data_IF_638379165028
#
_entry.id   IF_638379165028
#
_cell.length_a   1.000
_cell.length_b   1.000
_cell.length_c   1.000
_cell.angle_alpha   90.00
_cell.angle_beta   90.00
_cell.angle_gamma   90.00
#
_symmetry.space_group_name_H-M   'P 1'
#
loop_
_entity.id
_entity.type
_entity.pdbx_description
1 polymer ?
#
# COMPACT_ATOMS: atom_id res chain seq x y z
N UNK A 1 -16.38 19.57 23.34
CA UNK A 1 -15.97 20.22 22.40
C UNK A 1 -15.68 19.74 20.99
N UNK A 2 -16.59 18.90 20.20
CA UNK A 2 -16.11 18.37 19.54
C UNK A 2 -15.45 18.36 18.39
N UNK A 3 -14.37 17.55 17.82
CA UNK A 3 -13.30 18.24 16.77
C UNK A 3 -13.91 19.49 15.50
N UNK A 4 -15.08 18.31 15.01
CA UNK A 4 -15.64 18.28 13.84
C UNK A 4 -16.46 19.71 14.20
N UNK A 5 -16.77 20.48 15.08
CA UNK A 5 -17.22 21.97 15.07
C UNK A 5 -16.08 22.83 14.66
N UNK A 6 -14.94 22.53 14.94
CA UNK A 6 -13.78 23.08 14.99
C UNK A 6 -13.81 23.93 13.00
N UNK A 7 -13.88 23.26 11.93
CA UNK A 7 -13.88 23.49 10.90
C UNK A 7 -15.14 23.82 10.37
N UNK A 8 -16.09 23.52 10.99
CA UNK A 8 -17.79 24.04 10.40
C UNK A 8 -17.57 25.83 10.94
N UNK A 9 -17.29 25.82 12.36
CA UNK A 9 -16.94 27.55 12.78
C UNK A 9 -15.97 28.28 12.00
N UNK A 10 -14.49 27.76 11.35
CA UNK A 10 -14.11 28.01 10.21
C UNK A 10 -14.65 28.28 8.91
N UNK A 11 -15.56 27.68 8.66
CA UNK A 11 -16.05 27.69 7.12
C UNK A 11 -17.24 28.90 7.36
N UNK A 12 -18.13 28.80 8.23
CA UNK A 12 -18.87 29.80 8.74
C UNK A 12 -18.42 30.93 8.44
N UNK A 13 -17.59 31.11 9.49
CA UNK A 13 -16.67 32.85 9.34
C UNK A 13 -16.52 33.19 7.47
N UNK A 14 -16.15 31.99 7.17
CA UNK A 14 -15.60 32.71 5.83
C UNK A 14 -16.69 32.72 4.48
N UNK A 15 -17.93 32.18 5.52
CA UNK A 15 -19.38 32.03 4.33
C UNK A 15 -19.32 30.76 3.50
N UNK A 16 -18.47 29.87 4.03
CA UNK A 16 -18.42 28.77 3.07
C UNK A 16 -19.18 27.35 3.77
N UNK A 17 -19.22 26.42 3.55
CA UNK A 17 -20.21 24.98 3.85
C UNK A 17 -18.98 23.94 4.01
N UNK A 18 -18.91 23.28 4.79
CA UNK A 18 -18.43 21.25 5.09
C UNK A 18 -19.20 20.64 4.20
N UNK A 19 -18.66 19.98 3.41
CA UNK A 19 -18.99 19.11 2.63
C UNK A 19 -18.42 17.74 3.53
N UNK A 20 -19.38 17.01 3.21
CA UNK A 20 -18.44 14.96 3.50
C UNK A 20 -18.67 14.92 2.70
N UNK A 21 -17.37 14.61 2.02
CA UNK A 21 -17.09 13.05 1.02
C UNK A 21 -16.58 11.63 1.58
N UNK A 22 -17.45 10.80 0.72
CA UNK A 22 -17.33 9.26 1.53
C UNK A 22 -16.64 8.51 0.06
N UNK A 23 -16.14 7.38 -0.23
CA UNK A 23 -16.20 6.45 -1.12
C UNK A 23 -15.04 6.73 -1.51
N UNK A 24 -14.08 7.38 -0.87
CA UNK A 24 -12.92 7.77 -1.80
C UNK A 24 -11.60 6.69 -2.08
N UNK A 25 -11.01 6.39 -3.02
CA UNK A 25 -9.98 5.28 -3.07
C UNK A 25 -8.64 6.28 -3.52
N UNK A 26 -7.87 5.60 -3.29
CA UNK A 26 -6.44 5.49 -3.80
C UNK A 26 -6.05 5.58 -4.74
N UNK A 27 -5.50 6.54 -5.43
CA UNK A 27 -5.20 7.03 -6.89
C UNK A 27 -6.30 7.17 -7.55
N UNK A 28 -7.77 7.08 -7.29
CA UNK A 28 -8.73 7.13 -8.42
C UNK A 28 -9.25 8.77 -8.43
N UNK A 29 -8.77 9.75 -8.67
CA UNK A 29 -9.41 10.70 -8.88
C UNK A 29 -11.19 10.94 -8.50
N UNK A 30 -11.60 11.74 -8.24
CA UNK A 30 -13.14 11.86 -8.25
C UNK A 30 -13.40 13.12 -8.07
N UNK A 31 -14.14 13.94 -8.50
CA UNK A 31 -15.22 15.47 -8.47
C UNK A 31 -13.59 15.90 -7.99
N UNK A 32 -13.55 17.10 -6.38
CA UNK A 32 -12.87 17.88 -6.11
C UNK A 32 -11.65 17.31 -5.89
N UNK A 33 -11.59 15.92 -5.78
CA UNK A 33 -10.23 15.22 -5.63
C UNK A 33 -8.90 15.10 -6.40
N UNK A 34 -8.05 15.25 -6.79
CA UNK A 34 -7.36 15.13 -8.12
C UNK A 34 -6.08 13.54 -7.11
N UNK A 35 -5.38 12.64 -8.14
CA UNK A 35 -4.85 12.03 -7.20
C UNK A 35 -3.87 12.50 -6.89
N UNK A 36 -3.20 13.34 -6.50
CA UNK A 36 -2.30 14.30 -5.87
C UNK A 36 -3.02 14.69 -4.53
N UNK A 37 -4.06 14.93 -4.44
CA UNK A 37 -5.23 15.30 -3.33
C UNK A 37 -5.59 14.30 -2.28
N UNK A 38 -5.61 13.00 -2.90
CA UNK A 38 -5.96 11.67 -2.82
C UNK A 38 -5.05 11.47 -1.90
N UNK A 39 -3.96 11.38 -2.43
CA UNK A 39 -2.41 10.92 -1.46
C UNK A 39 -2.03 11.55 -0.83
N UNK A 40 -2.32 13.20 -0.50
CA UNK A 40 -2.45 13.69 0.67
C UNK A 40 -3.36 13.11 1.81
N UNK A 41 -4.77 13.04 1.48
CA UNK A 41 -5.78 12.51 2.41
C UNK A 41 -5.24 11.44 2.95
N UNK A 42 -4.97 10.47 2.32
CA UNK A 42 -4.65 9.01 2.62
C UNK A 42 -3.00 9.06 3.34
N UNK A 43 -2.25 9.85 3.18
CA UNK A 43 -1.29 10.23 4.07
C UNK A 43 -1.51 10.70 5.98
N UNK A 44 -3.06 11.15 5.54
CA UNK A 44 -3.21 11.42 6.95
C UNK A 44 -3.96 10.97 7.80
N UNK A 45 -3.55 10.87 8.75
CA UNK A 45 -3.84 10.33 10.26
C UNK A 45 -4.79 10.48 10.20
N UNK A 46 -6.16 9.51 10.81
CA UNK A 46 -7.49 9.41 11.64
C UNK A 46 -7.93 10.38 12.68
N UNK A 47 -9.42 11.21 11.89
CA UNK A 47 -9.12 12.32 13.25
C UNK A 47 -8.35 13.58 12.64
N UNK A 48 -6.94 13.45 12.23
CA UNK A 48 -6.32 14.65 11.98
C UNK A 48 -6.83 15.57 10.84
N UNK A 49 -6.41 16.48 11.14
CA UNK A 49 -6.66 17.78 9.57
C UNK A 49 -5.20 17.69 9.29
N UNK A 50 -5.58 18.13 7.70
CA UNK A 50 -4.84 18.26 6.47
C UNK A 50 -5.31 20.03 5.78
N UNK A 51 -4.26 19.42 4.37
CA UNK A 51 -4.99 20.42 3.45
C UNK A 51 -4.16 19.79 2.03
N UNK A 52 -4.72 20.38 1.22
CA UNK A 52 -4.24 19.47 -0.36
C UNK A 52 -4.90 20.94 -0.96
N UNK A 53 -4.19 21.00 -2.31
CA UNK A 53 -4.56 21.46 -3.48
C UNK A 53 -6.07 20.57 -4.14
N UNK A 54 -7.09 21.37 -4.50
CA UNK A 54 -8.05 20.95 -4.93
C UNK A 54 -7.57 20.18 -6.71
N UNK A 55 -8.61 19.75 -7.79
CA UNK A 55 -8.47 19.55 -8.58
C UNK A 55 -8.71 20.81 -9.61
N UNK A 56 -8.90 21.90 -8.70
CA UNK A 56 -8.99 23.15 -9.78
C UNK A 56 -7.17 23.70 -8.91
N UNK A 57 -6.40 24.50 -9.82
CA UNK A 57 -5.25 24.24 -9.74
C UNK A 57 -5.02 25.72 -8.86
N UNK A 58 -6.20 26.50 -8.43
CA UNK A 58 -6.46 27.72 -7.44
C UNK A 58 -7.10 27.78 -6.46
N UNK A 59 -7.72 26.45 -5.93
CA UNK A 59 -8.39 25.78 -4.85
C UNK A 59 -7.51 25.30 -3.62
N UNK A 60 -7.71 25.57 -2.89
CA UNK A 60 -7.57 24.85 -1.51
C UNK A 60 -7.73 23.83 -0.56
N UNK A 61 -7.86 22.77 -0.08
CA UNK A 61 -9.13 21.88 0.83
C UNK A 61 -8.48 22.21 1.71
N UNK A 62 -8.80 21.99 3.00
CA UNK A 62 -8.73 21.95 4.41
C UNK A 62 -9.85 21.19 4.45
N UNK A 63 -9.58 19.82 5.47
CA UNK A 63 -10.17 18.63 5.50
C UNK A 63 -9.77 18.24 6.80
N UNK A 64 -10.72 17.14 7.38
CA UNK A 64 -10.73 16.55 8.63
C UNK A 64 -10.78 14.75 7.86
N UNK A 65 -9.81 14.03 8.56
CA UNK A 65 -10.25 12.52 7.79
C UNK A 65 -11.18 11.76 8.89
N UNK A 66 -12.52 12.37 8.89
CA UNK A 66 -13.42 11.61 9.72
C UNK A 66 -13.43 9.95 10.04
N UNK A 67 -13.17 9.50 8.80
CA UNK A 67 -13.32 7.72 8.88
C UNK A 67 -12.04 7.13 7.74
N UNK A 68 -11.45 6.23 8.42
CA UNK A 68 -10.82 5.40 7.68
C UNK A 68 -11.43 3.95 7.45
N UNK A 69 -11.76 3.08 6.14
CA UNK A 69 -11.96 1.96 6.07
C UNK A 69 -11.10 1.17 5.32
N UNK A 70 -10.68 0.10 6.02
CA UNK A 70 -9.61 -0.84 5.64
C UNK A 70 -10.60 -1.97 4.77
N UNK A 71 -10.36 -2.20 3.49
CA UNK A 71 -11.44 -3.27 2.63
C UNK A 71 -10.82 -4.43 3.06
N UNK A 72 -11.91 -5.64 3.49
CA UNK A 72 -11.71 -6.87 3.63
C UNK A 72 -10.32 -7.72 2.93
N UNK A 73 -10.01 -8.46 3.15
CA UNK A 73 -8.99 -9.40 2.03
C UNK A 73 -10.16 -9.97 1.16
N UNK A 74 -9.98 -9.97 0.10
CA UNK A 74 -10.28 -9.99 -1.61
C UNK A 74 -8.97 -11.43 -1.43
N UNK A 75 -10.06 -12.14 -2.85
CA UNK A 75 -9.10 -13.37 -3.67
C UNK A 75 -8.13 -12.94 -4.17
N UNK A 76 -7.95 -11.73 -4.64
CA UNK A 76 -6.46 -11.32 -5.02
C UNK A 76 -5.46 -11.15 -4.34
N UNK A 77 -5.96 -10.85 -2.16
CA UNK A 77 -5.07 -10.75 -1.83
C UNK A 77 -4.76 -12.31 -1.25
N UNK A 78 -5.66 -13.20 -1.02
CA UNK A 78 -5.61 -14.13 -0.52
C UNK A 78 -4.03 -15.27 -1.53
N UNK A 79 -4.38 -15.00 -3.05
CA UNK A 79 -3.77 -15.98 -4.25
C UNK A 79 -2.14 -15.22 -3.89
N UNK A 80 -2.33 -13.62 -3.47
CA UNK A 80 -0.61 -12.98 -3.20
C UNK A 80 -0.30 -13.61 -2.32
N UNK A 81 -1.06 -13.91 -0.91
CA UNK A 81 -0.60 -14.57 0.28
C UNK A 81 0.47 -15.97 0.33
N UNK A 82 -0.46 -16.62 -0.47
CA UNK A 82 -0.30 -18.06 -0.99
C UNK A 82 0.95 -18.11 -1.83
N UNK A 83 1.19 -16.99 -2.87
CA UNK A 83 2.38 -16.51 -3.61
C UNK A 83 3.14 -16.87 -3.16
N UNK A 84 3.41 -15.54 -1.73
CA UNK A 84 4.68 -15.31 -1.39
C UNK A 84 4.74 -16.63 0.44
N UNK A 85 3.98 -17.08 0.29
CA UNK A 85 3.99 -17.99 1.15
C UNK A 85 5.06 -19.51 0.92
N UNK A 86 4.80 -20.04 -0.92
CA UNK A 86 5.25 -20.93 -1.55
C UNK A 86 6.68 -20.33 -1.94
N UNK A 87 7.36 -19.35 -2.31
CA UNK A 87 8.08 -18.40 -2.55
C UNK A 87 9.39 -18.36 -1.06
N UNK A 88 8.89 -18.10 0.35
CA UNK A 88 9.41 -17.99 1.01
C UNK A 88 9.64 -19.43 1.57
N UNK A 89 8.60 -20.49 1.65
CA UNK A 89 9.50 -21.71 1.90
C UNK A 89 10.63 -22.34 0.95
N UNK A 90 10.37 -21.95 -0.33
CA UNK A 90 11.22 -22.48 -1.30
C UNK A 90 13.19 -21.84 -0.99
N UNK A 91 12.96 -20.49 -0.71
CA UNK A 91 13.97 -19.91 -0.26
C UNK A 91 14.67 -20.38 0.97
N UNK A 92 13.73 -20.75 1.83
CA UNK A 92 14.24 -21.49 3.47
C UNK A 92 14.60 -22.65 2.56
N UNK A 93 14.39 -23.48 2.17
CA UNK A 93 14.67 -24.70 1.52
C UNK A 93 15.84 -24.76 1.00
N UNK A 94 16.50 -23.95 0.42
CA UNK A 94 17.36 -23.37 -0.31
C UNK A 94 18.62 -23.34 0.23
N UNK A 95 18.32 -22.32 1.36
CA UNK A 95 19.13 -21.95 2.37
C UNK A 95 19.86 -22.84 3.52
N UNK A 96 18.57 -23.64 3.60
CA UNK A 96 18.90 -24.69 4.76
C UNK A 96 20.08 -25.77 4.21
N UNK A 97 19.83 -26.08 2.68
CA UNK A 97 20.25 -27.27 1.71
C UNK A 97 21.66 -26.44 1.67
N UNK A 98 21.94 -25.46 0.98
CA UNK A 98 23.23 -24.72 1.30
C UNK A 98 24.07 -24.52 2.43
N UNK A 99 23.35 -24.21 3.41
CA UNK A 99 23.78 -24.36 4.93
C UNK A 99 24.81 -25.68 4.93
N UNK A 100 23.61 -26.75 4.81
CA UNK A 100 24.67 -27.72 5.02
C UNK A 100 25.55 -28.49 3.76
N UNK A 101 25.32 -27.85 2.82
CA UNK A 101 26.32 -27.91 2.13
C UNK A 101 27.88 -27.32 2.13
N UNK A 102 27.98 -26.14 3.07
CA UNK A 102 29.00 -25.57 3.58
C UNK A 102 29.53 -26.26 4.96
N UNK A 103 28.31 -26.52 5.50
CA UNK A 103 28.97 -27.40 6.60
C UNK A 103 29.83 -28.37 6.51
N UNK A 104 29.05 -29.12 5.46
CA UNK A 104 29.82 -30.59 5.05
C UNK A 104 30.88 -30.49 3.97
N UNK A 105 31.29 -29.75 3.64
CA UNK A 105 32.11 -29.09 2.74
C UNK A 105 32.01 -30.17 0.98
N UNK A 106 30.65 -30.56 0.76
CA UNK A 106 30.03 -30.66 0.01
C UNK A 106 30.18 -29.78 -1.56
N UNK A 107 30.61 -29.89 -2.46
CA UNK A 107 30.29 -29.29 -3.95
C UNK A 107 30.07 -29.91 -4.93
N UNK A 108 29.26 -29.73 -5.64
CA UNK A 108 28.69 -29.98 -6.67
C UNK A 108 28.97 -29.39 -7.83
N UNK A 109 29.91 -30.94 -8.51
CA UNK A 109 30.91 -30.32 -9.70
C UNK A 109 29.75 -30.18 -11.13
N UNK A 110 29.01 -28.79 -11.18
CA UNK A 110 28.24 -28.33 -12.55
C UNK A 110 28.91 -29.11 -13.40
N UNK A 111 29.67 -28.77 -14.09
CA UNK A 111 30.37 -29.86 -15.19
C UNK A 111 29.56 -31.07 -15.32
N UNK A 112 30.31 -32.01 -14.35
CA UNK A 112 30.06 -33.20 -14.52
C UNK A 112 28.62 -33.75 -13.84
N UNK A 113 27.66 -32.58 -13.53
CA UNK A 113 26.03 -32.58 -13.15
C UNK A 113 25.16 -32.51 -14.35
N UNK A 114 25.72 -31.32 -15.28
CA UNK A 114 25.33 -31.71 -16.75
C UNK A 114 25.60 -32.45 -17.37
N UNK A 115 26.30 -33.33 -17.61
CA UNK A 115 26.63 -34.02 -18.25
C UNK A 115 25.85 -35.38 -18.07
N UNK A 116 25.85 -35.82 -16.42
CA UNK A 116 24.69 -36.45 -15.61
C UNK A 116 23.21 -36.50 -16.21
N UNK A 117 22.86 -35.31 -16.19
CA UNK A 117 21.42 -34.73 -16.59
C UNK A 117 21.24 -34.57 -17.95
N UNK A 118 21.96 -35.29 -19.01
CA UNK A 118 22.49 -35.26 -20.55
C UNK A 118 21.71 -33.94 -21.19
N UNK A 119 22.39 -32.85 -20.54
CA UNK A 119 23.05 -31.57 -21.14
C UNK A 119 24.27 -31.61 -22.46
N UNK A 120 24.73 -32.98 -22.78
CA UNK A 120 25.40 -32.92 -23.78
C UNK A 120 24.50 -33.07 -25.32
N UNK A 121 23.84 -31.99 -25.76
CA UNK A 121 24.38 -31.54 -27.00
C UNK A 121 23.73 -29.99 -27.39
#
# INVERSE_FOLDING_TARGET
MSLASRITALASRIGLEVKTATGLQRGRASGDFSADTLNRIFDTKLGSYGTAGSSTPTERLVFQVAQVNVPPMGPADEAIAQQLSEQMENDLLQQYVDGLRKEFGVYVNERSFQIAVGGEQ
#
